data_IF_153656965378
#
_entry.id   IF_153656965378
#
_cell.length_a   1.000
_cell.length_b   1.000
_cell.length_c   1.000
_cell.angle_alpha   90.00
_cell.angle_beta   90.00
_cell.angle_gamma   90.00
#
_symmetry.space_group_name_H-M   'P 1'
#
loop_
_entity.id
_entity.type
_entity.pdbx_description
1 polymer ?
#
# COMPACT_ATOMS: atom_id res chain seq x y z
N UNK A 1 -6.56 3.82 5.55
CA UNK A 1 -5.08 3.21 6.25
C UNK A 1 -4.67 4.34 7.63
N UNK A 2 -4.19 4.94 7.00
CA UNK A 2 -3.38 6.02 8.03
C UNK A 2 -4.31 6.72 8.99
N UNK A 3 -5.52 6.87 9.05
CA UNK A 3 -6.35 7.09 10.21
C UNK A 3 -6.81 5.56 10.55
N UNK A 4 -7.02 4.39 10.23
CA UNK A 4 -6.97 3.29 10.59
C UNK A 4 -5.75 2.50 11.59
N UNK A 5 -4.78 2.84 10.95
CA UNK A 5 -3.48 2.78 11.93
C UNK A 5 -3.38 3.47 13.08
N UNK A 6 -3.95 4.40 13.01
CA UNK A 6 -3.39 5.75 14.32
C UNK A 6 -5.34 4.97 15.00
N UNK A 7 -6.46 5.19 14.74
CA UNK A 7 -7.42 4.44 16.00
C UNK A 7 -6.83 2.98 16.42
N UNK A 8 -5.93 2.17 15.77
CA UNK A 8 -5.36 1.36 16.33
C UNK A 8 -3.95 1.24 17.39
N UNK A 9 -3.42 2.69 17.15
CA UNK A 9 -2.57 3.19 18.11
C UNK A 9 -3.51 3.59 19.78
N UNK A 10 -4.38 4.52 19.30
CA UNK A 10 -5.40 4.95 20.09
C UNK A 10 -5.97 3.71 20.89
N UNK A 11 -6.46 2.74 20.31
CA UNK A 11 -7.09 1.40 21.21
C UNK A 11 -5.67 0.83 21.86
N UNK A 12 -4.35 0.73 21.72
CA UNK A 12 -3.50 0.55 22.90
C UNK A 12 -3.61 1.33 23.59
N UNK A 13 -3.94 2.46 23.94
CA UNK A 13 -3.92 3.12 25.17
C UNK A 13 -5.12 3.87 25.96
N UNK A 14 -5.94 2.47 25.17
CA UNK A 14 -7.45 3.12 25.54
C UNK A 14 -8.27 4.00 25.51
N UNK A 15 -7.92 4.82 24.27
CA UNK A 15 -8.30 5.80 24.09
C UNK A 15 -8.94 5.58 22.71
N UNK A 16 -9.62 6.97 21.75
CA UNK A 16 -10.52 6.53 20.39
C UNK A 16 -12.00 5.96 20.03
N UNK A 17 -11.92 5.93 18.71
CA UNK A 17 -13.44 4.91 18.59
C UNK A 17 -13.29 3.66 19.05
N UNK A 18 -12.29 2.74 19.10
CA UNK A 18 -12.53 1.39 19.25
C UNK A 18 -12.45 1.46 20.50
N UNK A 19 -13.86 0.48 20.94
CA UNK A 19 -13.86 0.50 22.52
C UNK A 19 -13.72 -1.58 22.26
N UNK A 20 -14.02 -2.18 21.79
CA UNK A 20 -14.17 -4.17 22.12
C UNK A 20 -12.89 -4.52 21.43
N UNK A 21 -12.51 -5.40 21.38
CA UNK A 21 -11.15 -6.34 20.83
C UNK A 21 -12.42 -6.70 19.27
N UNK A 22 -13.39 -6.59 19.36
CA UNK A 22 -14.54 -7.12 17.94
C UNK A 22 -14.08 -5.84 17.09
N UNK A 23 -14.72 -4.56 17.25
CA UNK A 23 -14.49 -3.18 16.57
C UNK A 23 -13.15 -3.17 15.82
N UNK A 24 -11.67 -3.49 16.71
CA UNK A 24 -10.28 -3.76 16.68
C UNK A 24 -10.54 -5.27 15.00
N UNK A 25 -11.08 -6.17 15.56
CA UNK A 25 -10.78 -7.18 14.39
C UNK A 25 -11.07 -6.44 13.35
N UNK A 26 -12.78 -6.27 13.35
CA UNK A 26 -13.32 -5.69 11.99
C UNK A 26 -12.35 -4.32 11.49
N UNK A 27 -11.75 -3.69 11.98
CA UNK A 27 -11.23 -2.59 11.33
C UNK A 27 -9.64 -3.00 11.09
N UNK A 28 -9.39 -4.40 11.41
CA UNK A 28 -8.04 -4.98 11.06
C UNK A 28 -8.46 -5.76 9.72
N UNK A 29 -9.45 -5.77 9.36
CA UNK A 29 -9.78 -6.63 8.58
C UNK A 29 -10.24 -6.03 7.54
N UNK A 30 -11.02 -4.76 7.61
CA UNK A 30 -10.95 -3.68 6.49
C UNK A 30 -9.43 -3.19 5.99
N UNK A 31 -8.74 -2.70 7.24
CA UNK A 31 -7.21 -2.78 7.10
C UNK A 31 -6.64 -3.20 5.74
N UNK A 32 -7.03 -4.81 6.25
CA UNK A 32 -6.03 -6.24 5.51
C UNK A 32 -6.75 -5.68 3.95
N UNK A 33 -7.96 -5.90 4.00
CA UNK A 33 -8.53 -5.55 2.37
C UNK A 33 -8.34 -4.15 2.09
N UNK A 34 -7.88 -3.18 1.81
CA UNK A 34 -7.50 -1.66 1.69
C UNK A 34 -5.89 -2.22 1.33
N UNK A 35 -5.00 -3.04 1.72
CA UNK A 35 -4.13 -2.99 1.64
C UNK A 35 -3.72 -3.99 0.23
N UNK A 36 -4.82 -4.58 0.10
CA UNK A 36 -4.73 -5.66 -0.92
C UNK A 36 -5.55 -4.85 -2.07
N UNK A 37 -6.56 -4.09 -1.93
CA UNK A 37 -7.22 -3.05 -3.33
C UNK A 37 -5.59 -2.39 -3.60
N UNK A 38 -4.92 -1.47 -3.14
CA UNK A 38 -4.00 -1.09 -3.22
C UNK A 38 -2.72 -1.63 -3.67
N UNK A 39 -2.31 -2.80 -3.22
CA UNK A 39 -1.92 -3.76 -4.12
C UNK A 39 -2.13 -4.16 -5.73
N UNK A 40 -3.75 -4.36 -5.46
CA UNK A 40 -4.11 -4.14 -6.90
C UNK A 40 -4.19 -2.76 -7.87
N UNK A 41 -4.37 -2.14 -7.36
CA UNK A 41 -4.04 -0.64 -8.05
C UNK A 41 -2.97 -0.75 -8.59
N UNK A 42 -1.41 -0.61 -7.49
CA UNK A 42 -0.35 -1.05 -7.82
C UNK A 42 0.24 -1.72 -8.81
N UNK A 43 -0.38 -2.92 -9.35
CA UNK A 43 -0.15 -3.71 -10.15
C UNK A 43 -0.60 -3.32 -11.12
N UNK A 44 -1.92 -2.57 -11.28
CA UNK A 44 -2.61 -1.86 -12.60
C UNK A 44 -1.16 -0.84 -13.00
N UNK A 45 -0.70 -0.16 -12.40
CA UNK A 45 -0.39 0.95 -12.76
C UNK A 45 1.42 0.71 -13.18
N UNK A 46 1.81 -0.63 -12.67
CA UNK A 46 2.96 -1.18 -13.30
C UNK A 46 3.11 -1.82 -14.89
N UNK A 47 2.01 -1.91 -15.29
CA UNK A 47 1.87 -2.28 -16.53
C UNK A 47 1.92 -0.77 -17.61
N UNK A 48 2.08 0.56 -16.77
CA UNK A 48 2.36 1.52 -17.66
C UNK A 48 3.68 1.86 -17.61
N UNK A 49 4.95 1.00 -16.94
CA UNK A 49 6.14 1.06 -16.63
C UNK A 49 7.04 0.51 -17.74
N UNK A 50 8.35 0.79 -18.03
CA UNK A 50 9.12 -0.07 -18.46
C UNK A 50 9.39 -1.34 -17.47
N UNK A 51 10.22 -2.41 -18.18
CA UNK A 51 10.24 -3.08 -17.63
C UNK A 51 11.29 -3.95 -16.24
N UNK A 52 12.66 -2.98 -16.38
CA UNK A 52 12.95 -2.54 -15.04
C UNK A 52 12.48 -1.62 -14.02
N UNK A 53 11.95 -0.59 -14.37
CA UNK A 53 11.18 -0.26 -13.47
C UNK A 53 9.59 -1.02 -12.83
N UNK A 54 9.05 -1.70 -13.81
CA UNK A 54 8.23 -2.45 -13.28
C UNK A 54 8.62 -3.56 -12.69
N UNK A 55 9.75 -3.82 -13.03
CA UNK A 55 9.88 -5.01 -11.99
C UNK A 55 10.65 -4.68 -10.34
N UNK A 56 11.40 -3.26 -10.34
CA UNK A 56 11.39 -3.15 -8.85
C UNK A 56 10.26 -2.89 -8.32
N UNK A 57 8.83 -2.41 -8.70
CA UNK A 57 7.67 -1.69 -8.24
C UNK A 57 7.16 -2.91 -7.97
N UNK A 58 7.28 -4.03 -9.26
CA UNK A 58 6.35 -5.55 -8.57
C UNK A 58 7.26 -6.28 -7.25
N UNK A 59 8.75 -6.23 -6.91
CA UNK A 59 9.39 -6.78 -6.21
C UNK A 59 8.88 -5.82 -4.74
N UNK A 60 8.57 -4.70 -4.62
CA UNK A 60 8.38 -3.96 -3.69
C UNK A 60 7.05 -4.38 -3.23
N UNK A 61 6.11 -4.48 -4.06
CA UNK A 61 4.43 -4.92 -3.70
C UNK A 61 4.28 -6.44 -3.37
N UNK A 62 4.74 -7.11 -3.91
CA UNK A 62 4.81 -8.56 -3.36
C UNK A 62 5.51 -9.04 -1.93
N UNK A 63 6.10 -7.74 -1.20
CA UNK A 63 6.49 -7.98 -0.20
C UNK A 63 5.28 -7.44 1.19
N UNK A 64 4.24 -6.66 0.56
CA UNK A 64 2.91 -6.19 1.22
C UNK A 64 1.72 -7.45 1.33
N UNK A 65 1.69 -7.65 -0.25
CA UNK A 65 0.41 -9.06 -0.06
C UNK A 65 0.40 -10.03 1.15
N UNK A 66 1.52 -10.92 1.29
CA UNK A 66 1.92 -11.64 2.69
C UNK A 66 1.46 -11.57 3.76
N UNK A 67 1.49 -9.33 4.09
CA UNK A 67 1.55 -8.86 5.49
C UNK A 67 -0.47 -9.03 5.82
N UNK A 68 -0.60 -8.70 4.27
CA UNK A 68 -2.22 -8.48 4.14
C UNK A 68 -2.93 -9.61 4.44
N UNK A 69 -2.93 -11.06 3.84
CA UNK A 69 -3.47 -12.30 4.12
C UNK A 69 -2.78 -12.91 5.41
N UNK A 70 -1.46 -12.57 5.87
CA UNK A 70 -1.50 -12.51 7.35
C UNK A 70 -2.12 -12.36 8.35
N UNK A 71 -2.43 -10.84 8.17
CA UNK A 71 -3.26 -10.28 9.06
C UNK A 71 -5.09 -10.43 8.81
N UNK A 72 -5.31 -10.90 7.71
CA UNK A 72 -6.76 -11.27 7.68
C UNK A 72 -7.11 -12.90 8.44
N UNK A 73 -5.85 -13.84 7.76
CA UNK A 73 -5.93 -15.08 9.03
C UNK A 73 -6.04 -15.11 10.16
N UNK A 74 -5.38 -13.75 10.67
CA UNK A 74 -4.94 -13.28 12.56
C UNK A 74 -6.07 -13.37 12.65
N UNK A 75 -7.21 -12.29 12.29
CA UNK A 75 -8.40 -11.72 12.42
C UNK A 75 -9.56 -12.95 12.56
N UNK A 76 -9.36 -13.60 11.51
CA UNK A 76 -10.38 -14.69 11.50
C UNK A 76 -10.15 -15.60 12.78
N UNK A 77 -9.33 -15.94 13.44
CA UNK A 77 -9.26 -16.99 14.74
C UNK A 77 -10.16 -16.58 15.40
N UNK A 78 -10.88 -17.17 16.05
CA UNK A 78 -11.54 -17.13 17.57
C UNK A 78 -10.67 -16.25 18.74
N UNK A 79 -11.33 -15.47 19.39
CA UNK A 79 -10.66 -14.74 20.48
C UNK A 79 -10.56 -15.85 21.65
N UNK A 80 -9.94 -16.72 21.72
CA UNK A 80 -9.47 -17.93 22.60
C UNK A 80 -8.88 -17.16 23.86
N UNK A 81 -8.53 -17.56 24.84
CA UNK A 81 -7.75 -17.23 25.78
C UNK A 81 -6.58 -16.07 26.11
N UNK A 82 -6.20 -16.03 24.94
CA UNK A 82 -4.99 -15.61 24.41
C UNK A 82 -5.35 -13.92 23.62
N UNK A 83 -6.26 -13.15 23.66
CA UNK A 83 -6.97 -11.61 23.22
C UNK A 83 -5.49 -11.17 23.23
N UNK A 84 -4.69 -11.16 24.15
CA UNK A 84 -3.62 -9.85 24.30
C UNK A 84 -2.61 -10.04 23.16
N UNK A 85 -2.17 -11.84 23.18
CA UNK A 85 -1.12 -12.02 21.99
C UNK A 85 -1.69 -11.79 20.80
N UNK A 86 -2.97 -11.87 20.57
CA UNK A 86 -3.52 -11.78 19.34
C UNK A 86 -3.87 -10.64 18.90
N UNK A 87 -3.93 -9.32 19.78
CA UNK A 87 -3.92 -7.73 19.62
C UNK A 87 -2.34 -7.46 19.26
N UNK A 88 -1.53 -7.82 19.84
CA UNK A 88 0.21 -8.05 19.81
C UNK A 88 0.37 -7.80 18.37
N UNK A 89 0.11 -9.15 17.94
CA UNK A 89 0.38 -9.64 16.52
C UNK A 89 -0.21 -8.82 15.74
N UNK A 90 -1.68 -8.51 15.68
CA UNK A 90 -2.25 -7.69 14.69
C UNK A 90 -1.47 -6.33 14.57
N UNK A 91 -1.29 -5.58 16.10
CA UNK A 91 -0.70 -4.64 15.90
C UNK A 91 0.87 -4.27 15.49
N UNK A 92 1.33 -5.31 15.38
CA UNK A 92 3.00 -5.56 14.77
C UNK A 92 3.09 -5.59 13.40
N UNK A 93 1.55 -6.55 13.11
CA UNK A 93 1.54 -6.89 11.86
C UNK A 93 1.50 -5.35 10.44
N UNK A 94 0.07 -4.84 11.37
CA UNK A 94 -0.51 -3.22 10.84
C UNK A 94 1.02 -2.18 10.91
N UNK A 95 1.83 -2.89 11.49
CA UNK A 95 3.21 -1.69 11.73
C UNK A 95 4.16 -1.84 10.27
N UNK A 96 4.41 -3.12 10.22
CA UNK A 96 5.22 -3.90 8.88
C UNK A 96 4.26 -3.69 7.63
N UNK A 97 3.00 -3.31 7.54
CA UNK A 97 2.18 -2.89 6.51
C UNK A 97 2.61 -1.36 6.00
N UNK A 98 2.32 -0.32 7.23
CA UNK A 98 2.45 0.76 7.65
C UNK A 98 3.86 0.94 6.34
N UNK A 99 5.29 0.05 7.52
CA UNK A 99 6.31 0.82 6.76
C UNK A 99 6.49 0.73 5.27
N UNK A 100 5.81 -0.46 4.97
CA UNK A 100 5.89 -1.23 3.16
C UNK A 100 5.19 0.15 2.69
N UNK A 101 4.13 0.45 2.87
CA UNK A 101 3.72 1.48 2.19
C UNK A 101 3.98 2.59 2.01
N UNK A 102 5.15 3.47 3.22
CA UNK A 102 5.94 4.46 3.17
C UNK A 102 6.86 4.03 1.90
N UNK A 103 7.10 3.20 1.45
CA UNK A 103 8.63 2.55 1.06
C UNK A 103 7.97 2.79 -0.51
N UNK A 104 6.74 2.03 -0.28
CA UNK A 104 5.49 2.10 -1.81
C UNK A 104 5.51 3.30 -2.69
N UNK A 105 4.76 4.06 -1.46
CA UNK A 105 3.93 5.17 -1.89
C UNK A 105 5.20 6.47 -2.69
N UNK A 106 6.46 6.29 -2.02
CA UNK A 106 7.61 7.09 -2.09
C UNK A 106 8.47 6.71 -3.92
N UNK A 107 8.39 5.02 -3.92
CA UNK A 107 8.40 4.64 -5.44
C UNK A 107 7.64 5.06 -6.37
N UNK A 108 6.54 4.55 -6.00
CA UNK A 108 5.25 5.19 -6.81
C UNK A 108 5.03 6.54 -7.48
N UNK A 109 5.34 7.79 -6.54
CA UNK A 109 5.85 8.84 -7.11
C UNK A 109 6.86 9.01 -7.89
N UNK A 110 8.12 8.71 -7.39
CA UNK A 110 9.55 8.78 -8.32
C UNK A 110 9.03 8.33 -9.93
N UNK A 111 8.50 6.85 -9.64
CA UNK A 111 8.20 6.72 -11.08
C UNK A 111 7.17 7.20 -11.51
N UNK A 112 6.35 7.82 -11.07
CA UNK A 112 4.92 8.76 -11.69
C UNK A 112 5.83 9.83 -12.66
N UNK A 113 6.74 10.57 -11.51
CA UNK A 113 7.76 11.70 -12.10
C UNK A 113 8.25 11.39 -13.61
N UNK A 114 9.31 10.53 -13.01
CA UNK A 114 9.80 9.66 -14.83
C UNK A 114 8.92 9.31 -15.59
N UNK A 115 7.90 9.14 -15.79
CA UNK A 115 7.07 8.78 -16.74
C UNK A 115 6.49 9.78 -17.06
N UNK A 116 6.06 11.04 -16.12
CA UNK A 116 5.81 11.87 -16.91
C UNK A 116 6.85 13.28 -17.62
N UNK A 117 8.08 12.84 -17.21
CA UNK A 117 9.30 13.40 -17.95
C UNK A 117 9.52 13.22 -18.85
N UNK A 118 9.31 11.79 -18.99
CA UNK A 118 9.14 10.62 -20.47
C UNK A 118 8.75 10.82 -21.42
N UNK A 119 7.06 11.14 -20.74
CA UNK A 119 6.14 11.91 -22.18
C UNK A 119 6.03 12.92 -22.62
N UNK A 120 6.34 14.36 -21.18
CA UNK A 120 6.65 15.42 -22.20
C UNK A 120 8.06 15.54 -22.88
N UNK A 121 9.08 14.80 -23.16
CA UNK A 121 10.08 14.44 -23.94
C UNK A 121 9.51 14.18 -25.56
N UNK A 122 9.11 12.95 -25.35
CA UNK A 122 8.66 12.75 -26.42
C UNK A 122 7.25 13.43 -27.36
N UNK A 123 6.62 14.61 -26.43
CA UNK A 123 5.52 15.39 -27.04
C UNK A 123 6.41 16.71 -27.46
N UNK A 124 7.86 17.16 -26.72
CA UNK A 124 8.49 17.86 -27.06
C UNK A 124 9.48 17.51 -28.67
N UNK A 125 9.96 16.68 -28.48
CA UNK A 125 10.66 16.01 -29.87
C UNK A 125 9.53 15.88 -31.24
N UNK A 126 7.83 15.04 -30.84
CA UNK A 126 7.30 15.34 -32.27
C UNK A 126 6.98 16.53 -32.68
N UNK A 127 6.62 17.68 -31.95
CA UNK A 127 6.52 19.02 -32.14
C UNK A 127 7.47 19.66 -33.09
N UNK A 128 8.94 18.83 -33.04
CA UNK A 128 10.45 19.86 -33.61
C UNK A 128 10.13 19.22 -34.76
N UNK A 129 10.16 17.78 -34.84
CA UNK A 129 9.92 17.14 -36.11
C UNK A 129 9.25 17.77 -37.25
N UNK A 130 7.79 18.30 -36.83
CA UNK A 130 6.68 18.81 -37.64
C UNK A 130 7.10 20.05 -38.48
N UNK A 131 7.75 20.58 -37.79
CA UNK A 131 8.45 22.36 -38.28
C UNK A 131 9.52 22.07 -39.41
N UNK A 132 10.66 21.56 -38.47
CA UNK A 132 11.74 21.15 -39.09
C UNK A 132 11.43 20.69 -41.07
N UNK A 133 10.35 19.70 -41.22
CA UNK A 133 9.77 18.96 -42.36
C UNK A 133 9.22 20.06 -43.39
N UNK A 134 8.70 21.26 -43.70
CA UNK A 134 8.40 22.51 -43.86
C UNK A 134 9.64 23.51 -44.46
N UNK A 135 10.63 22.71 -45.64
CA UNK A 135 11.66 23.99 -45.85
C UNK A 135 11.85 22.82 -47.21
#
# INVERSE_FOLDING_TARGET
>A
MSSMAYSLYLFTRGEGPLRTSQDLIHQLEVFAEEGLKLASSVQVFSKQLKDDDKLMLLLEINKLIPFCHQLQTVTKTPLQNQVFLKVDKCITKTRSVMAILVQLLSLCYKLLKKLQLENNRWVSVTNKDSVDGKT
#
